data_IF_776822448790
#
_entry.id   IF_776822448790
#
_cell.length_a   1.000
_cell.length_b   1.000
_cell.length_c   1.000
_cell.angle_alpha   90.00
_cell.angle_beta   90.00
_cell.angle_gamma   90.00
#
_symmetry.space_group_name_H-M   'P 1'
#
loop_
_entity.id
_entity.type
_entity.pdbx_description
1 polymer ?
#
# COMPACT_ATOMS: atom_id res chain seq x y z
N UNK A 1 -7.59 -6.87 -30.97
CA UNK A 1 -8.53 -6.95 -29.66
C UNK A 1 -7.87 -8.26 -29.19
N UNK A 2 -6.72 -7.64 -28.14
CA UNK A 2 -5.83 -8.71 -27.48
C UNK A 2 -5.59 -7.49 -26.29
N UNK A 3 -5.81 -6.74 -25.85
CA UNK A 3 -5.05 -5.51 -24.45
C UNK A 3 -6.23 -5.63 -23.06
N UNK A 4 -7.54 -6.20 -23.15
CA UNK A 4 -8.59 -6.61 -22.33
C UNK A 4 -7.69 -7.51 -20.71
N UNK A 5 -7.43 -8.53 -21.71
CA UNK A 5 -7.03 -9.65 -20.40
C UNK A 5 -5.52 -9.30 -19.94
N UNK A 6 -4.68 -8.62 -20.98
CA UNK A 6 -3.60 -8.24 -20.02
C UNK A 6 -3.78 -7.13 -19.06
N UNK A 7 -4.70 -5.99 -18.76
CA UNK A 7 -4.97 -5.41 -17.61
C UNK A 7 -5.48 -6.31 -16.52
N UNK A 8 -6.64 -7.06 -16.58
CA UNK A 8 -7.19 -7.57 -15.69
C UNK A 8 -5.98 -9.05 -14.94
N UNK A 9 -5.22 -9.22 -15.73
CA UNK A 9 -4.19 -10.00 -15.30
C UNK A 9 -3.34 -9.52 -14.10
N UNK A 10 -2.89 -8.55 -14.98
CA UNK A 10 -1.92 -7.11 -14.15
C UNK A 10 -2.20 -7.20 -13.04
N UNK A 11 -3.86 -6.55 -12.55
CA UNK A 11 -4.08 -6.41 -11.18
C UNK A 11 -4.30 -7.14 -10.38
N UNK A 12 -4.88 -8.80 -10.89
CA UNK A 12 -4.55 -9.86 -10.11
C UNK A 12 -3.26 -9.88 -9.22
N UNK A 13 -2.47 -10.63 -10.27
CA UNK A 13 -0.66 -10.23 -10.00
C UNK A 13 -0.44 -9.38 -9.00
N UNK A 14 -0.67 -8.59 -9.39
CA UNK A 14 -0.18 -6.76 -8.29
C UNK A 14 -0.70 -7.47 -7.02
N UNK A 15 -2.09 -7.61 -6.65
CA UNK A 15 -3.17 -8.19 -5.13
C UNK A 15 -2.07 -9.06 -4.39
N UNK A 16 -1.55 -10.26 -5.38
CA UNK A 16 -1.49 -11.24 -4.82
C UNK A 16 0.13 -10.88 -4.57
N UNK A 17 1.00 -9.91 -5.00
CA UNK A 17 2.60 -9.63 -4.64
C UNK A 17 1.91 -9.07 -3.51
N UNK A 18 1.01 -7.96 -3.19
CA UNK A 18 0.94 -7.54 -2.33
C UNK A 18 0.57 -7.63 -1.35
N UNK A 19 -0.36 -8.75 -1.45
CA UNK A 19 -0.88 -10.13 0.13
C UNK A 19 0.84 -11.05 0.23
N UNK A 20 1.38 -10.75 -0.25
CA UNK A 20 2.73 -11.72 0.12
C UNK A 20 3.95 -10.52 0.72
N UNK A 21 3.80 -9.67 0.58
CA UNK A 21 4.96 -9.16 1.18
C UNK A 21 4.84 -7.55 1.41
N UNK A 22 3.63 -6.93 0.93
CA UNK A 22 2.98 -5.72 1.89
C UNK A 22 2.44 -6.27 2.99
N UNK A 23 1.54 -7.00 3.22
CA UNK A 23 0.77 -7.08 4.75
C UNK A 23 1.10 -8.58 4.72
N UNK A 24 2.36 -9.06 5.67
CA UNK A 24 2.70 -10.57 5.94
C UNK A 24 1.66 -10.75 6.99
N UNK A 25 1.72 -12.15 6.76
CA UNK A 25 0.68 -12.54 8.11
C UNK A 25 1.31 -12.30 9.67
N UNK A 26 2.19 -12.16 9.80
CA UNK A 26 3.23 -11.87 10.87
C UNK A 26 2.97 -10.57 11.52
N UNK A 27 2.87 -9.49 10.52
CA UNK A 27 2.09 -8.05 10.50
C UNK A 27 0.60 -8.47 11.39
N UNK A 28 -0.16 -8.81 10.71
CA UNK A 28 -1.43 -9.09 10.64
C UNK A 28 -1.54 -9.34 12.44
N UNK A 29 -0.91 -10.28 12.48
CA UNK A 29 -1.24 -11.00 14.19
C UNK A 29 -0.66 -10.19 15.37
N UNK A 30 0.89 -9.22 14.73
CA UNK A 30 1.32 -8.39 15.52
C UNK A 30 0.48 -7.52 16.04
N UNK A 31 0.16 -6.67 14.89
CA UNK A 31 -0.97 -5.60 15.20
C UNK A 31 -2.55 -5.89 15.49
N UNK A 32 -2.99 -6.87 15.39
CA UNK A 32 -4.51 -7.46 16.00
C UNK A 32 -3.84 -7.68 17.27
N UNK A 33 -2.88 -8.65 17.70
CA UNK A 33 -2.36 -8.54 19.41
C UNK A 33 -2.74 -6.80 20.11
N UNK A 34 -1.62 -6.41 19.42
CA UNK A 34 -1.52 -5.41 19.82
C UNK A 34 -3.11 -4.33 19.89
N UNK A 35 -3.54 -4.13 18.98
CA UNK A 35 -4.80 -3.48 18.88
C UNK A 35 -6.05 -4.40 19.90
N UNK A 36 -5.87 -5.29 20.16
CA UNK A 36 -6.87 -5.97 21.50
C UNK A 36 -6.41 -5.93 22.75
N UNK A 37 -5.58 -5.48 23.13
CA UNK A 37 -4.84 -4.99 24.09
C UNK A 37 -4.90 -3.26 24.15
N UNK A 38 -5.28 -3.07 23.36
CA UNK A 38 -5.37 -1.22 23.64
C UNK A 38 -4.63 -0.46 22.59
N UNK A 39 -3.52 -1.09 22.46
CA UNK A 39 -1.85 -0.36 22.07
C UNK A 39 -1.84 -0.06 20.88
N UNK A 40 -2.79 0.63 20.43
CA UNK A 40 -2.93 1.23 19.35
C UNK A 40 -1.37 1.77 18.51
N UNK A 41 -1.06 2.63 19.02
CA UNK A 41 0.09 3.33 18.70
C UNK A 41 1.23 1.77 18.34
N UNK A 42 1.38 0.92 19.31
CA UNK A 42 1.82 -0.70 18.93
C UNK A 42 1.57 -1.51 17.90
N UNK A 43 0.10 -1.25 17.84
CA UNK A 43 -0.44 -1.69 16.51
C UNK A 43 -0.07 -1.10 14.91
N UNK A 44 -0.09 0.52 15.31
CA UNK A 44 0.55 1.23 14.01
C UNK A 44 2.20 1.06 14.05
N UNK A 45 2.81 1.00 14.58
CA UNK A 45 4.28 0.49 14.82
C UNK A 45 4.83 -0.98 14.08
N UNK A 46 3.91 -2.11 14.44
CA UNK A 46 3.49 -3.29 13.47
C UNK A 46 3.10 -3.28 12.21
N UNK A 47 2.13 -2.45 11.78
CA UNK A 47 1.67 -1.91 10.41
C UNK A 47 2.78 -1.08 9.62
N UNK A 48 3.82 -0.56 10.23
CA UNK A 48 4.65 0.58 9.49
C UNK A 48 4.04 1.80 9.52
N UNK A 49 3.13 2.27 10.27
CA UNK A 49 2.82 3.57 10.44
C UNK A 49 3.31 4.27 11.22
N UNK A 50 3.47 5.44 10.93
CA UNK A 50 4.05 6.42 12.20
C UNK A 50 2.99 7.23 12.63
N UNK A 51 3.06 7.88 13.73
CA UNK A 51 2.27 8.33 14.23
C UNK A 51 2.40 9.94 14.32
N UNK A 52 2.31 11.03 13.85
CA UNK A 52 2.20 11.86 13.58
C UNK A 52 0.90 12.78 14.08
N UNK A 53 1.02 12.56 15.45
CA UNK A 53 -0.57 12.90 16.18
C UNK A 53 -0.27 13.63 17.38
N UNK A 54 -0.06 14.93 17.72
CA UNK A 54 -0.22 15.51 19.23
C UNK A 54 -1.68 15.73 20.06
N UNK A 55 -2.30 14.18 20.64
CA UNK A 55 -3.81 14.00 21.20
C UNK A 55 -3.45 15.52 22.37
N UNK A 56 -2.81 16.03 22.82
CA UNK A 56 -2.27 16.85 24.05
C UNK A 56 -2.66 17.90 23.45
N UNK A 57 -2.05 18.73 22.22
CA UNK A 57 -2.21 19.67 21.48
C UNK A 57 -4.12 20.01 20.76
N UNK A 58 -3.89 18.70 20.04
CA UNK A 58 -5.81 18.14 20.05
C UNK A 58 -6.28 19.03 20.69
N UNK A 59 -6.48 18.56 22.21
CA UNK A 59 -7.70 18.40 22.96
C UNK A 59 -7.32 20.14 23.87
N UNK A 60 -6.04 20.92 23.39
CA UNK A 60 -5.80 22.29 23.99
C UNK A 60 -7.11 22.88 22.51
N UNK A 61 -6.67 22.76 21.68
CA UNK A 61 -7.37 23.42 20.34
C UNK A 61 -8.75 23.27 19.84
N UNK A 62 -9.14 21.79 19.79
CA UNK A 62 -10.03 21.38 19.58
C UNK A 62 -11.38 21.17 21.15
N UNK A 63 -10.98 21.19 21.97
CA UNK A 63 -11.38 20.70 23.28
C UNK A 63 -11.54 18.73 23.63
N UNK A 64 -12.11 18.86 24.91
CA UNK A 64 -11.82 17.36 25.18
C UNK A 64 -12.67 16.19 24.46
N UNK A 65 -14.06 16.71 24.51
CA UNK A 65 -15.18 15.82 23.53
C UNK A 65 -14.47 15.68 21.78
N UNK A 66 -14.06 16.20 21.27
CA UNK A 66 -13.05 16.13 19.86
C UNK A 66 -12.21 15.14 20.10
N UNK A 67 -11.22 15.46 21.10
CA UNK A 67 -10.57 14.49 21.28
C UNK A 67 -10.82 12.83 21.54
N UNK A 68 -11.58 12.88 22.51
CA UNK A 68 -12.16 12.17 23.07
C UNK A 68 -12.55 10.95 21.82
N UNK A 69 -13.62 11.55 21.06
CA UNK A 69 -13.79 11.07 19.37
C UNK A 69 -12.65 10.58 18.62
N UNK A 70 -11.67 11.22 18.52
CA UNK A 70 -10.41 10.57 18.12
C UNK A 70 -9.55 9.74 18.78
N UNK A 71 -9.45 9.60 19.74
CA UNK A 71 -8.70 8.15 20.67
C UNK A 71 -9.84 7.18 20.60
N UNK A 72 -11.22 7.39 20.77
CA UNK A 72 -12.10 6.34 20.26
C UNK A 72 -11.71 5.93 19.20
N UNK A 73 -11.26 6.43 17.77
CA UNK A 73 -11.47 5.99 16.55
C UNK A 73 -9.90 5.18 16.41
N UNK A 74 -9.08 5.74 17.00
CA UNK A 74 -7.69 5.49 17.20
C UNK A 74 -7.32 3.96 17.99
N UNK A 75 -8.21 3.73 19.08
CA UNK A 75 -8.71 2.56 19.51
C UNK A 75 -9.20 1.28 18.70
N UNK A 76 -9.64 1.71 18.04
CA UNK A 76 -10.52 0.86 17.08
C UNK A 76 -9.72 0.68 15.75
N UNK A 77 -8.24 1.33 15.73
CA UNK A 77 -8.08 1.53 14.34
C UNK A 77 -7.45 -0.45 13.65
N UNK A 78 -7.70 -0.70 12.81
CA UNK A 78 -6.28 -1.80 12.42
C UNK A 78 -5.68 -1.12 11.30
N UNK A 79 -4.78 -0.85 11.71
CA UNK A 79 -3.67 -0.72 10.50
C UNK A 79 -2.91 -1.34 9.60
N UNK A 80 -2.77 -2.59 10.11
CA UNK A 80 -2.51 -3.70 9.17
C UNK A 80 -3.63 -3.68 8.39
N UNK A 81 -5.12 -3.68 8.16
CA UNK A 81 -6.13 -3.56 7.47
C UNK A 81 -6.15 -2.21 6.75
N UNK A 82 -5.69 -0.77 7.08
CA UNK A 82 -5.63 0.08 6.75
C UNK A 82 -4.49 0.12 5.79
N UNK A 83 -3.71 -0.99 5.95
CA UNK A 83 -2.41 -0.62 4.41
C UNK A 83 -2.52 -1.30 3.67
N UNK A 84 -2.99 -2.31 3.92
CA UNK A 84 -3.81 -3.55 2.89
C UNK A 84 -4.48 -2.40 1.78
N UNK A 85 -5.52 -2.01 2.29
CA UNK A 85 -6.57 -1.36 1.17
C UNK A 85 -5.79 0.52 0.83
N UNK A 86 -4.70 0.68 1.12
CA UNK A 86 -4.35 1.75 0.89
C UNK A 86 -4.13 1.88 -0.89
N UNK A 87 -4.43 3.02 -1.66
CA UNK A 87 -4.10 2.97 -2.99
C UNK A 87 -3.03 2.95 -3.32
N UNK A 88 -2.34 1.76 -4.24
CA UNK A 88 -1.30 1.18 -5.20
C UNK A 88 -1.16 1.36 -6.30
N UNK A 89 0.15 1.83 -7.04
CA UNK A 89 0.42 1.66 -8.21
C UNK A 89 0.54 0.41 -9.13
N UNK A 90 0.25 -0.10 -10.36
CA UNK A 90 0.88 -0.85 -11.05
C UNK A 90 2.04 -1.06 -11.32
N UNK A 91 2.96 -2.25 -11.74
CA UNK A 91 2.67 -3.17 -11.72
C UNK A 91 3.09 -3.84 -10.12
N UNK A 92 4.02 -3.68 -9.85
CA UNK A 92 4.09 -3.54 -8.52
C UNK A 92 3.37 -3.93 -7.08
N UNK A 93 2.44 -2.79 -7.26
CA UNK A 93 1.53 -3.09 -5.93
C UNK A 93 2.13 -1.99 -5.03
N UNK A 94 3.33 -1.31 -4.86
CA UNK A 94 3.49 0.00 -4.17
C UNK A 94 2.44 1.05 -3.95
N UNK A 95 2.30 1.35 -2.89
CA UNK A 95 1.58 2.14 -2.16
C UNK A 95 1.99 3.96 -3.24
N UNK A 96 1.34 4.32 -3.69
CA UNK A 96 0.79 5.65 -3.86
C UNK A 96 1.34 6.67 -3.71
N UNK A 97 2.72 7.09 -3.87
CA UNK A 97 3.36 8.40 -3.01
C UNK A 97 2.71 9.60 -3.16
N UNK A 98 2.85 10.49 -1.64
CA UNK A 98 2.62 11.58 -1.62
C UNK A 98 1.11 11.75 -1.71
N UNK A 99 0.46 10.66 -1.16
CA UNK A 99 -1.14 11.22 -0.81
C UNK A 99 -1.60 11.58 1.02
N UNK A 100 -2.48 12.35 0.49
CA UNK A 100 -3.43 12.35 1.91
C UNK A 100 -4.84 12.21 1.66
N UNK A 101 -4.89 10.74 2.68
CA UNK A 101 -6.12 10.06 2.69
C UNK A 101 -7.22 10.25 3.52
N UNK A 102 -8.41 11.20 3.86
CA UNK A 102 -8.73 10.64 4.24
C UNK A 102 -9.50 9.64 5.15
N UNK A 103 -9.40 9.33 6.70
CA UNK A 103 -9.85 8.51 7.35
C UNK A 103 -11.02 8.53 8.08
N UNK A 104 -11.55 9.52 8.95
CA UNK A 104 -12.71 10.63 9.43
C UNK A 104 -12.53 12.12 9.56
N UNK A 105 -13.62 12.21 9.25
CA UNK A 105 -14.27 14.20 9.06
C UNK A 105 -14.32 14.02 10.78
N UNK A 106 -14.32 15.26 11.48
CA UNK A 106 -14.78 15.74 12.63
C UNK A 106 -15.51 17.17 12.44
N UNK A 107 -16.71 16.86 12.38
CA UNK A 107 -17.68 18.33 11.97
C UNK A 107 -17.91 19.17 13.62
N UNK A 108 -17.74 20.25 13.27
CA UNK A 108 -17.83 21.12 14.84
C UNK A 108 -19.54 21.21 14.89
N UNK A 109 -19.38 20.32 15.59
CA UNK A 109 -21.27 20.93 16.41
C UNK A 109 -21.15 22.28 16.86
N UNK A 110 -21.70 23.91 16.53
CA UNK A 110 -21.75 24.46 17.67
C UNK A 110 -20.72 25.29 18.29
N UNK A 111 -19.48 25.51 17.39
CA UNK A 111 -18.74 26.72 17.96
C UNK A 111 -18.11 27.47 16.30
N UNK A 112 -17.90 28.49 16.63
CA UNK A 112 -17.30 29.30 15.55
C UNK A 112 -15.92 28.77 15.43
N UNK A 113 -15.68 29.02 14.22
CA UNK A 113 -14.13 28.62 13.68
C UNK A 113 -13.25 29.46 14.24
N UNK A 114 -11.82 29.61 14.60
CA UNK A 114 -11.46 30.33 15.38
C UNK A 114 -10.21 31.15 13.52
N UNK A 115 -10.18 32.16 14.15
CA UNK A 115 -10.31 33.33 13.34
C UNK A 115 -9.57 33.00 11.77
N UNK A 116 -10.34 33.08 10.60
CA UNK A 116 -10.01 32.70 9.41
C UNK A 116 -11.10 32.39 8.27
N UNK A 117 -11.73 33.16 8.90
CA UNK A 117 -13.16 33.11 7.52
C UNK A 117 -12.25 33.36 5.81
N UNK A 118 -13.00 32.15 5.28
CA UNK A 118 -13.11 32.04 4.32
C UNK A 118 -14.88 32.88 3.22
N UNK A 119 -15.01 32.75 2.35
CA UNK A 119 -16.27 33.69 2.01
C UNK A 119 -17.28 33.06 2.31
N UNK A 120 -17.53 32.09 3.12
CA UNK A 120 -18.49 31.43 3.09
C UNK A 120 -18.71 31.35 4.89
N UNK A 121 -17.65 31.67 5.52
CA UNK A 121 -18.32 31.56 7.03
C UNK A 121 -17.75 30.64 7.64
N UNK A 122 -17.37 29.31 7.24
CA UNK A 122 -17.08 27.91 7.73
C UNK A 122 -15.57 27.54 7.53
N UNK A 123 -15.14 27.41 8.34
CA UNK A 123 -13.58 26.87 8.31
C UNK A 123 -13.28 26.00 8.10
N UNK A 124 -12.25 24.99 7.22
CA UNK A 124 -12.41 23.89 6.96
C UNK A 124 -11.97 22.60 8.04
N UNK A 125 -13.27 21.57 7.33
CA UNK A 125 -13.39 20.28 8.87
C UNK A 125 -11.97 19.68 9.24
N UNK A 126 -12.25 19.71 10.08
CA UNK A 126 -10.75 18.78 10.66
C UNK A 126 -11.11 17.34 10.24
N UNK A 127 -9.70 16.93 9.95
CA UNK A 127 -9.71 15.56 9.35
C UNK A 127 -8.65 14.62 10.16
N UNK A 128 -9.10 13.18 10.52
CA UNK A 128 -7.74 12.40 11.20
C UNK A 128 -7.29 11.61 9.28
N UNK A 129 -6.37 11.96 8.99
CA UNK A 129 -5.68 11.96 8.05
C UNK A 129 -4.43 10.48 8.03
N UNK A 130 -4.47 9.65 6.69
CA UNK A 130 -3.11 8.47 6.46
C UNK A 130 -2.23 9.53 5.15
N UNK A 131 -1.37 9.78 5.03
CA UNK A 131 -0.24 10.15 4.52
C UNK A 131 0.67 9.19 4.00
N UNK A 132 1.13 9.22 2.95
CA UNK A 132 2.15 8.31 2.12
C UNK A 132 3.06 9.41 1.74
N UNK A 133 4.35 9.20 2.14
CA UNK A 133 5.95 9.68 1.78
C UNK A 133 5.68 10.56 0.14
N UNK A 134 6.74 11.26 0.00
CA UNK A 134 6.74 11.81 -1.76
C UNK A 134 7.42 10.77 -2.06
N UNK A 135 7.81 10.30 -3.14
CA UNK A 135 8.05 9.88 -4.16
C UNK A 135 9.78 9.34 -4.16
N UNK A 136 10.53 10.24 -3.69
CA UNK A 136 11.68 10.55 -3.50
C UNK A 136 12.24 10.44 -1.54
N UNK A 137 11.21 9.79 -0.61
CA UNK A 137 11.23 9.81 0.12
C UNK A 137 10.42 8.41 0.73
N UNK A 138 9.97 8.15 -0.45
CA UNK A 138 9.34 6.61 -0.01
C UNK A 138 10.26 5.09 0.36
N UNK A 139 10.47 5.50 1.47
CA UNK A 139 11.40 4.19 2.20
C UNK A 139 10.79 2.76 2.73
N UNK A 140 10.56 2.18 1.35
CA UNK A 140 10.03 0.67 1.71
C UNK A 140 8.47 1.45 2.49
N UNK A 141 7.18 2.27 2.44
CA UNK A 141 6.15 2.22 1.96
C UNK A 141 5.43 2.85 3.21
N UNK A 142 6.06 3.35 3.76
CA UNK A 142 5.95 4.15 5.26
C UNK A 142 3.97 4.88 4.84
N UNK A 143 3.55 4.68 6.14
CA UNK A 143 2.50 5.95 6.05
C UNK A 143 2.61 6.77 7.28
N UNK A 144 1.97 7.58 7.46
CA UNK A 144 2.22 8.26 8.29
C UNK A 144 0.27 9.07 9.00
N UNK A 145 0.21 8.76 10.40
CA UNK A 145 -1.31 8.71 11.22
C UNK A 145 -1.33 11.00 11.21
N UNK A 146 -1.84 11.72 10.76
CA UNK A 146 -1.64 13.04 10.80
C UNK A 146 -2.88 13.54 10.98
N UNK A 147 -2.87 14.55 11.86
CA UNK A 147 -4.50 15.36 11.61
C UNK A 147 -4.06 16.92 10.91
N UNK A 148 -5.51 16.89 9.94
CA UNK A 148 -5.72 18.21 9.31
C UNK A 148 -6.44 18.62 9.42
N UNK A 149 -6.51 20.33 9.56
CA UNK A 149 -7.48 20.99 10.06
C UNK A 149 -7.71 22.57 8.52
N UNK A 150 -7.26 22.25 7.85
CA UNK A 150 -7.27 23.40 6.30
C UNK A 150 -5.87 24.60 7.16
N UNK A 151 -5.52 24.73 8.33
CA UNK A 151 -4.47 25.94 8.57
C UNK A 151 -3.35 25.51 8.40
N UNK A 152 -2.30 26.37 7.22
CA UNK A 152 -1.49 26.25 6.55
C UNK A 152 -0.09 26.69 8.25
N UNK A 153 0.40 25.22 8.93
CA UNK A 153 0.82 25.00 9.41
C UNK A 153 2.69 26.31 9.52
N UNK A 154 2.40 26.64 10.33
CA UNK A 154 3.94 28.08 10.12
C UNK A 154 5.03 27.43 10.25
N UNK A 155 5.82 28.42 10.21
CA UNK A 155 7.55 28.13 9.90
C UNK A 155 7.50 27.40 11.47
N UNK A 156 8.37 25.86 11.51
CA UNK A 156 8.50 25.14 12.48
C UNK A 156 7.15 23.54 12.45
N UNK A 157 6.30 23.53 10.93
CA UNK A 157 5.45 22.52 10.87
C UNK A 157 5.54 21.54 10.37
N UNK A 158 7.37 20.85 10.70
CA UNK A 158 7.92 19.24 10.03
C UNK A 158 7.76 19.43 8.67
N UNK A 159 7.37 17.59 8.85
CA UNK A 159 7.30 17.31 7.45
C UNK A 159 5.57 17.56 6.30
N UNK A 160 4.74 18.21 7.41
CA UNK A 160 3.15 18.42 7.00
C UNK A 160 3.64 19.59 5.76
N UNK A 161 3.87 20.74 6.00
CA UNK A 161 4.58 22.04 5.40
C UNK A 161 4.80 21.69 4.26
N UNK A 162 5.62 20.48 4.00
CA UNK A 162 6.38 20.10 2.54
C UNK A 162 5.98 19.36 1.87
N UNK A 163 4.25 18.40 2.20
CA UNK A 163 3.77 17.33 2.06
C UNK A 163 3.32 17.88 -0.15
N UNK A 164 3.99 16.97 -0.63
CA UNK A 164 2.98 17.73 -2.06
C UNK A 164 1.94 17.76 -2.51
N UNK A 165 0.69 17.10 -1.75
CA UNK A 165 -0.59 17.48 -1.62
C UNK A 165 -0.97 17.06 -0.08
N UNK A 166 -1.09 18.04 0.48
CA UNK A 166 -1.26 18.29 1.96
C UNK A 166 -3.01 18.55 1.82
N UNK A 167 -3.55 18.71 1.20
CA UNK A 167 -5.19 18.45 1.13
C UNK A 167 -5.52 16.82 1.17
N UNK A 168 -6.54 16.30 1.87
CA UNK A 168 -7.23 14.86 1.78
C UNK A 168 -7.92 15.16 0.31
N UNK A 169 -7.44 14.00 -0.41
CA UNK A 169 -8.05 13.51 -1.35
C UNK A 169 -9.46 13.61 -1.66
N UNK A 170 -9.66 13.89 -2.63
CA UNK A 170 -11.13 14.03 -3.18
C UNK A 170 -11.56 12.58 -3.35
N UNK A 171 -10.71 11.81 -4.22
CA UNK A 171 -10.68 10.23 -4.71
C UNK A 171 -10.69 9.19 -3.72
N UNK A 172 -9.91 9.61 -2.38
CA UNK A 172 -9.28 8.32 -1.54
C UNK A 172 -9.80 9.04 -0.37
N UNK A 173 -11.12 8.22 -0.05
CA UNK A 173 -12.16 9.12 1.15
C UNK A 173 -12.60 7.84 1.57
N UNK A 174 -11.89 7.88 2.77
CA UNK A 174 -11.72 6.41 3.52
C UNK A 174 -12.66 6.99 4.92
N UNK A 175 -13.13 8.06 5.10
CA UNK A 175 -13.52 8.49 5.96
C UNK A 175 -15.36 7.89 5.66
N UNK A 176 -15.70 8.01 4.39
CA UNK A 176 -17.38 7.18 3.73
C UNK A 176 -16.53 5.57 3.83
N UNK A 177 -15.87 4.63 3.66
CA UNK A 177 -15.16 3.78 4.13
C UNK A 177 -14.58 2.94 5.00
N UNK A 178 -15.44 3.25 6.34
CA UNK A 178 -14.29 3.23 7.49
C UNK A 178 -14.14 1.43 7.37
N UNK A 179 -15.18 0.42 7.05
CA UNK A 179 -14.64 -0.19 7.22
C UNK A 179 -13.38 -1.10 6.71
N UNK A 180 -12.55 -0.34 5.80
CA UNK A 180 -11.67 -0.27 5.22
C UNK A 180 -9.96 -0.60 6.65
N UNK A 181 -10.63 -0.07 8.08
CA UNK A 181 -9.62 0.46 8.72
C UNK A 181 -9.86 0.31 10.01
N UNK A 182 -11.83 0.74 10.21
CA UNK A 182 -12.03 0.99 11.27
C UNK A 182 -12.81 -1.12 12.16
N UNK A 183 -12.24 -1.28 12.53
CA UNK A 183 -12.59 -2.49 13.49
C UNK A 183 -14.05 -3.14 13.77
N UNK A 184 -14.49 -1.82 14.18
CA UNK A 184 -16.07 -1.66 14.58
C UNK A 184 -17.08 -1.77 13.34
N UNK A 185 -16.45 -1.28 12.36
CA UNK A 185 -17.23 -1.32 11.05
C UNK A 185 -16.71 -2.69 9.71
N UNK A 186 -16.25 -3.27 10.33
CA UNK A 186 -15.32 -4.49 9.28
C UNK A 186 -16.41 -5.11 8.72
N UNK A 187 -17.68 -5.42 9.45
CA UNK A 187 -18.82 -5.81 9.01
C UNK A 187 -19.31 -5.41 7.95
N UNK A 188 -19.44 -4.52 8.00
CA UNK A 188 -19.89 -3.60 6.70
C UNK A 188 -19.26 -3.84 5.33
N UNK A 189 -18.69 -4.50 5.10
CA UNK A 189 -17.25 -4.89 4.45
C UNK A 189 -17.91 -5.26 3.17
N UNK A 190 -18.82 -6.23 3.46
CA UNK A 190 -19.47 -7.53 2.80
C UNK A 190 -21.43 -6.98 1.96
N UNK A 191 -21.98 -6.15 3.03
CA UNK A 191 -22.76 -4.99 2.67
C UNK A 191 -22.17 -4.16 1.19
N UNK A 192 -21.03 -3.02 1.51
CA UNK A 192 -20.71 -2.10 0.97
C UNK A 192 -19.64 -2.51 -0.11
N UNK A 193 -18.98 -3.90 -0.08
CA UNK A 193 -18.49 -4.33 -1.07
C UNK A 193 -19.00 -5.17 -2.37
N UNK A 194 -20.07 -5.29 -2.09
CA UNK A 194 -21.15 -6.31 -2.43
C UNK A 194 -20.92 -8.07 -2.48
N UNK A 195 -21.45 -8.50 -2.20
CA UNK A 195 -21.70 -9.97 -1.82
C UNK A 195 -21.73 -11.26 -3.04
N UNK A 196 -21.66 -10.38 -4.45
CA UNK A 196 -21.51 -11.38 -5.35
C UNK A 196 -22.81 -11.96 -6.18
N UNK A 197 -24.10 -11.55 -5.58
CA UNK A 197 -24.87 -12.23 -5.59
C UNK A 197 -25.78 -10.73 -5.82
N UNK A 198 -26.74 -10.73 -6.80
CA UNK A 198 -27.54 -9.66 -7.26
C UNK A 198 -28.12 -9.12 -5.78
N UNK A 199 -28.49 -7.72 -5.53
CA UNK A 199 -29.22 -7.69 -3.96
C UNK A 199 -30.58 -8.12 -4.17
N UNK A 200 -31.55 -8.65 -3.43
CA UNK A 200 -32.67 -8.92 -3.38
C UNK A 200 -33.08 -7.72 -3.28
N UNK A 201 -32.86 -6.65 -2.79
CA UNK A 201 -33.36 -5.18 -3.03
C UNK A 201 -32.44 -4.43 -3.06
N UNK A 202 -31.93 -4.29 -4.39
CA UNK A 202 -31.07 -3.35 -4.81
C UNK A 202 -31.91 -1.71 -5.25
N UNK A 203 -31.32 -0.73 -4.80
CA UNK A 203 -32.08 0.23 -5.83
C UNK A 203 -32.01 -0.29 -7.05
N UNK A 204 -32.59 1.05 -8.35
CA UNK A 204 -33.20 0.59 -9.65
C UNK A 204 -32.14 -0.03 -10.46
N UNK A 205 -32.19 -0.78 -11.60
CA UNK A 205 -31.09 -1.03 -12.39
C UNK A 205 -30.20 -0.04 -12.85
N UNK A 206 -28.63 -0.48 -13.01
CA UNK A 206 -28.05 0.29 -13.41
C UNK A 206 -28.04 0.63 -15.10
N UNK A 207 -28.17 1.48 -16.32
CA UNK A 207 -28.15 1.70 -17.18
C UNK A 207 -26.89 1.92 -17.72
N UNK A 208 -26.06 1.15 -18.55
CA UNK A 208 -24.93 1.16 -18.62
C UNK A 208 -24.76 0.65 -20.30
N UNK A 209 -24.72 2.20 -21.31
CA UNK A 209 -24.01 2.23 -22.28
C UNK A 209 -23.06 0.72 -22.91
N UNK A 210 -22.83 0.13 -23.23
CA UNK A 210 -22.15 -0.81 -24.01
C UNK A 210 -21.09 -0.55 -24.23
N UNK A 211 -20.50 0.31 -24.65
CA UNK A 211 -19.40 1.31 -25.07
C UNK A 211 -18.77 1.91 -23.57
N UNK A 212 -19.25 2.83 -22.92
CA UNK A 212 -19.31 3.55 -21.62
C UNK A 212 -18.26 2.79 -20.48
N UNK A 213 -18.57 1.41 -20.34
CA UNK A 213 -17.47 0.77 -19.52
C UNK A 213 -16.91 -0.67 -19.57
N UNK A 214 -15.73 -0.25 -20.36
CA UNK A 214 -14.92 -1.19 -21.19
C UNK A 214 -15.10 -2.58 -20.74
N UNK A 215 -15.52 -3.31 -21.36
CA UNK A 215 -15.18 -4.93 -20.85
C UNK A 215 -13.97 -5.45 -20.25
N UNK A 216 -13.94 -6.42 -19.31
CA UNK A 216 -12.40 -6.60 -18.74
C UNK A 216 -12.18 -5.77 -17.32
N UNK A 217 -12.67 -4.70 -17.49
CA UNK A 217 -12.56 -3.53 -15.84
C UNK A 217 -13.06 -4.61 -14.74
N UNK A 218 -12.51 -4.49 -13.81
CA UNK A 218 -13.63 -5.60 -12.87
C UNK A 218 -13.61 -3.86 -11.92
N UNK A 219 -15.01 -3.63 -12.44
CA UNK A 219 -15.44 -2.39 -12.00
C UNK A 219 -17.25 -3.08 -10.80
N UNK A 220 -17.13 -2.10 -9.45
CA UNK A 220 -18.13 -2.46 -9.14
C UNK A 220 -19.52 -1.68 -9.38
N UNK A 221 -20.02 -1.98 -10.45
CA UNK A 221 -21.25 -1.29 -11.40
C UNK A 221 -22.81 -1.26 -10.22
N UNK A 222 -22.64 -2.08 -9.65
CA UNK A 222 -23.88 -2.63 -8.59
C UNK A 222 -24.04 -1.95 -7.72
N UNK A 223 -22.81 -1.90 -7.09
CA UNK A 223 -22.82 -0.32 -5.83
C UNK A 223 -23.07 1.45 -6.33
N UNK A 224 -22.81 1.44 -7.59
CA UNK A 224 -22.39 3.12 -7.88
C UNK A 224 -23.22 3.75 -7.37
N UNK A 225 -24.61 3.61 -7.53
CA UNK A 225 -25.86 4.49 -7.28
C UNK A 225 -26.10 4.51 -5.58
N UNK A 226 -25.57 3.48 -4.85
CA UNK A 226 -25.86 3.61 -3.19
C UNK A 226 -24.64 4.91 -2.80
N UNK A 227 -23.42 3.93 -3.29
CA UNK A 227 -21.95 4.96 -3.21
C UNK A 227 -22.26 6.42 -3.70
N UNK A 228 -22.82 6.70 -4.47
CA UNK A 228 -22.78 8.10 -5.08
C UNK A 228 -23.98 9.17 -4.00
N UNK A 229 -24.64 8.14 -3.35
CA UNK A 229 -25.82 9.05 -2.61
C UNK A 229 -25.33 9.05 -1.27
N UNK A 230 -24.07 8.26 -1.09
CA UNK A 230 -23.22 8.37 0.61
C UNK A 230 -22.42 9.60 0.21
N UNK A 231 -22.10 9.92 -0.66
CA UNK A 231 -21.01 10.95 -1.41
C UNK A 231 -22.42 11.77 -1.39
N UNK A 232 -23.10 12.63 -2.09
CA UNK A 232 -23.95 13.59 -1.88
C UNK A 232 -23.98 13.74 -0.84
N UNK A 233 -24.68 12.96 -0.15
CA UNK A 233 -25.08 13.34 1.46
C UNK A 233 -23.62 13.77 2.21
N UNK A 234 -22.62 13.56 2.05
CA UNK A 234 -21.66 13.70 2.62
C UNK A 234 -20.74 15.01 2.40
N UNK A 235 -20.93 15.29 1.06
CA UNK A 235 -21.07 16.74 0.51
C UNK A 235 -21.84 18.48 0.35
N UNK A 236 -23.35 17.25 1.49
CA UNK A 236 -24.02 18.30 1.62
C UNK A 236 -25.49 18.66 0.81
N UNK A 237 -25.56 17.46 -0.32
CA UNK A 237 -26.19 17.65 -1.46
C UNK A 237 -27.13 16.82 -1.08
N UNK A 238 -27.93 16.82 0.11
CA UNK A 238 -29.55 16.09 0.01
C UNK A 238 -29.91 15.56 -0.99
N UNK A 239 -30.61 16.52 -2.02
CA UNK A 239 -31.71 16.44 -2.92
C UNK A 239 -30.87 15.31 -4.22
N UNK A 240 -29.63 14.93 -4.05
CA UNK A 240 -28.66 13.84 -4.57
C UNK A 240 -28.06 14.92 -5.91
N UNK A 241 -27.18 14.14 -7.05
CA UNK A 241 -26.95 14.82 -8.32
C UNK A 241 -25.98 14.28 -8.19
N UNK A 242 -25.52 14.65 -10.50
CA UNK A 242 -23.77 13.81 -10.30
C UNK A 242 -23.32 13.85 -9.94
N UNK A 243 -22.34 12.38 -10.31
CA UNK A 243 -20.79 12.01 -9.44
C UNK A 243 -19.74 11.93 -10.95
N UNK A 244 -18.79 12.20 -10.89
CA UNK A 244 -17.97 11.77 -12.10
C UNK A 244 -16.98 10.41 -11.40
N UNK A 245 -17.09 9.61 -12.15
CA UNK A 245 -16.24 8.20 -11.77
C UNK A 245 -15.27 8.09 -12.27
N UNK A 246 -14.12 7.52 -12.02
CA UNK A 246 -13.11 7.90 -12.91
C UNK A 246 -12.05 6.04 -13.41
N UNK A 247 -12.52 5.70 -13.87
CA UNK A 247 -11.81 4.45 -14.28
C UNK A 247 -10.23 3.96 -14.56
N UNK A 248 -9.33 5.13 -14.45
CA UNK A 248 -7.81 5.10 -14.74
C UNK A 248 -7.87 5.47 -16.19
N UNK A 249 -6.08 5.72 -16.35
CA UNK A 249 -5.43 5.96 -17.67
C UNK A 249 -6.28 7.47 -18.56
N UNK A 250 -7.02 8.37 -17.61
CA UNK A 250 -7.46 9.74 -17.64
C UNK A 250 -9.24 9.44 -18.53
N UNK A 251 -9.86 8.13 -18.02
CA UNK A 251 -11.15 7.60 -18.68
C UNK A 251 -12.03 8.32 -17.29
N UNK A 252 -13.53 9.17 -17.64
CA UNK A 252 -13.78 9.16 -17.07
C UNK A 252 -15.82 9.18 -17.65
N UNK A 253 -16.21 8.91 -16.42
CA UNK A 253 -18.03 8.54 -16.68
C UNK A 253 -18.69 9.64 -15.92
N UNK A 254 -19.78 9.69 -16.24
CA UNK A 254 -20.51 10.62 -15.28
C UNK A 254 -21.75 9.50 -14.78
N UNK A 255 -22.50 9.26 -13.69
CA UNK A 255 -23.08 8.96 -13.02
C UNK A 255 -24.21 9.74 -12.72
N UNK A 256 -25.41 9.53 -13.21
CA UNK A 256 -26.56 10.55 -12.97
C UNK A 256 -27.66 9.73 -12.24
N UNK A 257 -28.36 10.15 -11.15
CA UNK A 257 -29.54 9.71 -10.51
C UNK A 257 -30.63 9.84 -11.10
N UNK A 258 -31.70 8.50 -11.51
CA UNK A 258 -33.06 8.48 -11.69
C UNK A 258 -33.69 8.53 -11.02
N UNK A 259 -35.08 9.37 -11.35
CA UNK A 259 -36.15 9.03 -9.99
C UNK A 259 -36.83 8.44 -9.47
N UNK A 260 -35.91 7.07 -10.11
CA UNK A 260 -36.67 5.61 -9.46
C UNK A 260 -35.86 5.40 -8.27
N UNK A 261 -34.78 5.82 -8.47
CA UNK A 261 -33.75 5.52 -7.76
C UNK A 261 -32.50 5.04 -7.99
N UNK A 262 -32.61 4.69 -9.59
CA UNK A 262 -31.30 4.07 -9.92
C UNK A 262 -30.35 5.08 -10.54
N UNK A 263 -29.52 5.04 -11.46
CA UNK A 263 -28.66 5.39 -11.76
C UNK A 263 -28.16 5.55 -13.23
N UNK A 264 -27.95 6.10 -14.17
CA UNK A 264 -27.27 6.17 -15.77
C UNK A 264 -25.78 6.79 -15.56
N UNK A 265 -25.32 5.53 -16.17
CA UNK A 265 -23.84 5.83 -16.95
C UNK A 265 -23.60 6.90 -18.56
N UNK A 266 -23.43 7.86 -18.10
CA UNK A 266 -23.30 9.11 -19.43
C UNK A 266 -22.24 9.06 -19.16
N UNK A 267 -21.12 9.68 -20.73
CA UNK A 267 -20.06 10.38 -20.97
C UNK A 267 -19.72 11.29 -19.84
N UNK A 268 -18.43 11.30 -19.43
CA UNK A 268 -18.08 12.36 -18.57
C UNK A 268 -17.89 13.90 -19.17
N UNK A 269 -18.67 15.22 -18.94
CA UNK A 269 -19.04 16.22 -19.27
C UNK A 269 -16.93 17.19 -19.41
N UNK A 270 -16.80 17.61 -20.27
CA UNK A 270 -15.60 18.34 -20.52
C UNK A 270 -15.03 18.70 -18.74
N UNK A 271 -13.64 18.74 -19.08
CA UNK A 271 -12.95 18.46 -17.88
C UNK A 271 -13.18 19.85 -16.44
N UNK A 272 -13.44 21.42 -17.17
CA UNK A 272 -13.39 22.18 -15.76
C UNK A 272 -15.50 21.70 -15.39
N UNK A 273 -15.98 21.12 -15.91
CA UNK A 273 -17.40 21.08 -15.83
C UNK A 273 -17.52 19.51 -14.17
N UNK A 274 -16.29 18.72 -14.85
CA UNK A 274 -16.52 17.47 -14.03
C UNK A 274 -15.38 18.11 -13.00
N UNK A 275 -14.62 18.91 -12.80
CA UNK A 275 -14.19 18.93 -11.45
C UNK A 275 -14.47 19.76 -10.36
N UNK A 276 -15.81 20.49 -11.10
CA UNK A 276 -16.64 21.13 -9.87
C UNK A 276 -17.70 19.65 -9.51
N UNK A 277 -18.05 18.61 -9.92
CA UNK A 277 -18.89 17.51 -9.49
C UNK A 277 -18.21 16.86 -8.51
N UNK A 278 -19.13 16.31 -7.28
CA UNK A 278 -18.14 15.19 -6.79
C UNK A 278 -17.61 14.01 -7.54
N UNK A 279 -16.61 13.09 -7.16
CA UNK A 279 -15.50 12.23 -7.55
C UNK A 279 -16.36 10.72 -6.62
N UNK A 280 -16.76 9.46 -7.40
CA UNK A 280 -16.95 8.74 -6.92
C UNK A 280 -15.51 8.49 -6.35
N UNK A 281 -15.84 7.65 -5.01
CA UNK A 281 -13.93 7.66 -4.41
C UNK A 281 -14.18 5.73 -4.83
N UNK A 282 -12.36 5.77 -4.77
CA UNK A 282 -11.96 5.04 -5.32
C UNK A 282 -12.83 3.68 -5.10
N UNK A 283 -12.34 3.61 -3.32
CA UNK A 283 -12.69 2.13 -2.88
C UNK A 283 -14.02 1.54 -3.34
N UNK A 284 -15.36 2.06 -3.95
CA UNK A 284 -16.25 1.64 -4.41
C UNK A 284 -16.49 2.38 -5.99
N UNK A 285 -15.43 2.35 -6.66
CA UNK A 285 -15.24 2.53 -8.30
C UNK A 285 -15.07 0.93 -8.32
N UNK A 286 -14.09 0.34 -8.17
CA UNK A 286 -13.56 -1.00 -8.13
C UNK A 286 -14.00 -2.27 -7.51
N UNK A 287 -13.89 -3.55 -7.69
CA UNK A 287 -14.18 -4.45 -6.81
C UNK A 287 -13.40 -4.51 -5.71
N UNK A 288 -13.75 -4.87 -4.89
CA UNK A 288 -12.67 -5.07 -3.02
C UNK A 288 -11.65 -5.76 -3.52
N UNK A 289 -10.33 -5.94 -3.53
CA UNK A 289 -9.07 -6.97 -3.57
C UNK A 289 -9.32 -8.40 -3.36
N UNK A 290 -10.08 -8.56 -2.12
CA UNK A 290 -10.55 -9.71 -1.27
C UNK A 290 -10.95 -10.56 -2.25
N UNK A 291 -12.57 -9.37 -2.86
CA UNK A 291 -13.48 -10.75 -3.61
C UNK A 291 -13.26 -10.65 -5.05
N UNK A 292 -12.04 -9.98 -5.74
CA UNK A 292 -11.26 -10.36 -6.96
C UNK A 292 -10.42 -11.76 -6.94
N UNK A 293 -9.89 -11.89 -5.78
CA UNK A 293 -8.67 -12.77 -5.61
C UNK A 293 -9.41 -14.02 -5.23
N UNK A 294 -10.20 -14.25 -4.12
CA UNK A 294 -11.28 -15.13 -3.93
C UNK A 294 -11.84 -15.49 -4.54
N UNK A 295 -12.48 -15.14 -5.66
CA UNK A 295 -13.38 -15.10 -6.82
C UNK A 295 -12.34 -15.81 -7.81
N UNK A 296 -11.73 -15.70 -8.27
CA UNK A 296 -9.99 -16.22 -9.37
C UNK A 296 -9.62 -17.54 -8.34
N UNK A 297 -10.12 -17.69 -7.19
CA UNK A 297 -9.81 -18.58 -6.89
C UNK A 297 -8.28 -18.83 -6.47
N UNK A 298 -7.23 -17.49 -6.32
CA UNK A 298 -5.90 -17.17 -6.26
C UNK A 298 -5.41 -17.67 -4.75
N UNK A 299 -6.24 -17.17 -3.63
CA UNK A 299 -6.60 -17.40 -2.78
C UNK A 299 -7.18 -17.91 -1.67
N UNK A 300 -7.56 -18.63 -0.47
CA UNK A 300 -8.34 -19.66 0.17
C UNK A 300 -8.67 -17.95 1.10
N UNK A 301 -9.21 -18.32 2.04
CA UNK A 301 -10.41 -17.67 3.24
C UNK A 301 -9.10 -17.69 4.49
N UNK A 302 -8.39 -18.79 4.74
CA UNK A 302 -7.24 -18.26 5.70
C UNK A 302 -6.21 -17.72 5.59
N UNK A 303 -5.93 -16.92 4.02
CA UNK A 303 -4.77 -16.17 3.86
C UNK A 303 -5.65 -15.00 3.52
N UNK A 304 -6.92 -14.85 4.19
CA UNK A 304 -7.00 -13.28 4.37
C UNK A 304 -7.26 -12.69 5.86
N UNK A 305 -7.30 -10.78 5.93
CA UNK A 305 -7.30 -10.75 7.22
C UNK A 305 -8.19 -10.90 8.02
N UNK A 306 -8.00 -11.67 9.45
CA UNK A 306 -9.52 -12.21 10.07
C UNK A 306 -10.55 -11.41 10.06
N UNK A 307 -10.35 -9.90 10.48
CA UNK A 307 -11.83 -8.84 9.79
C UNK A 307 -12.40 -8.68 8.53
N UNK A 308 -11.50 -9.34 7.64
CA UNK A 308 -12.02 -9.78 6.40
C UNK A 308 -12.71 -11.03 6.23
N UNK A 309 -12.27 -12.38 6.73
CA UNK A 309 -12.56 -13.58 6.82
C UNK A 309 -14.20 -13.62 7.30
N UNK A 310 -14.55 -12.76 8.82
CA UNK A 310 -15.57 -12.68 9.51
C UNK A 310 -16.88 -11.91 8.27
N UNK A 311 -16.51 -10.83 8.08
CA UNK A 311 -16.83 -10.21 6.97
C UNK A 311 -17.72 -11.03 5.98
N UNK A 312 -16.59 -11.18 5.30
CA UNK A 312 -16.79 -12.18 3.83
C UNK A 312 -17.44 -13.53 3.90
N UNK A 313 -17.11 -14.19 4.56
CA UNK A 313 -17.06 -15.83 4.91
C UNK A 313 -17.16 -16.26 6.00
N UNK A 314 -18.45 -16.08 6.92
CA UNK A 314 -18.31 -15.89 8.44
C UNK A 314 -18.77 -17.32 8.83
N UNK A 315 -19.06 -18.01 8.04
CA UNK A 315 -19.23 -19.67 8.39
C UNK A 315 -17.32 -20.33 8.49
N UNK A 316 -16.95 -19.67 8.22
CA UNK A 316 -15.48 -20.25 7.90
C UNK A 316 -14.99 -20.43 9.36
N UNK A 317 -14.26 -21.76 9.30
CA UNK A 317 -13.66 -22.22 10.60
C UNK A 317 -11.93 -22.27 10.18
N UNK A 318 -11.12 -21.59 11.06
CA UNK A 318 -10.22 -21.20 10.56
C UNK A 318 -9.04 -22.82 10.79
N UNK A 319 -8.56 -23.10 9.21
CA UNK A 319 -7.80 -24.25 9.54
C UNK A 319 -6.83 -23.73 10.65
N UNK A 320 -5.87 -24.97 11.55
CA UNK A 320 -5.17 -24.69 12.60
C UNK A 320 -3.86 -23.61 12.12
N UNK A 321 -3.07 -23.07 12.97
CA UNK A 321 -1.93 -22.01 12.52
C UNK A 321 -1.20 -23.04 11.17
N UNK A 322 -1.03 -22.74 10.06
CA UNK A 322 -0.30 -23.25 8.81
C UNK A 322 1.48 -23.14 8.97
N UNK A 323 1.59 -24.12 9.56
CA UNK A 323 3.23 -23.86 9.49
C UNK A 323 3.60 -23.08 8.61
N UNK A 324 4.83 -22.59 8.29
CA UNK A 324 5.71 -21.46 7.49
C UNK A 324 6.23 -23.44 6.54
N UNK A 325 6.42 -23.41 5.38
CA UNK A 325 7.08 -24.01 4.84
C UNK A 325 8.43 -23.75 5.31
N UNK A 326 8.97 -24.97 5.97
CA UNK A 326 10.05 -24.61 6.63
C UNK A 326 11.29 -25.95 5.34
N UNK A 327 12.52 -25.66 5.40
CA UNK A 327 13.10 -25.94 4.54
C UNK A 327 14.58 -25.07 5.26
N UNK A 328 14.54 -24.30 6.13
CA UNK A 328 15.93 -24.09 6.33
C UNK A 328 16.66 -24.86 7.58
N UNK A 329 17.68 -25.42 6.85
CA UNK A 329 18.49 -26.16 7.44
C UNK A 329 18.69 -27.36 6.98
N UNK A 330 18.24 -27.57 5.43
CA UNK A 330 18.93 -28.92 4.65
C UNK A 330 20.10 -29.13 3.91
N UNK A 331 21.30 -29.45 4.13
CA UNK A 331 22.32 -29.02 3.42
C UNK A 331 22.30 -28.47 2.35
N UNK A 332 23.14 -27.81 1.39
CA UNK A 332 23.30 -27.69 0.37
C UNK A 332 24.06 -28.31 -0.52
N UNK A 333 23.75 -29.22 -1.68
CA UNK A 333 24.52 -30.20 -2.23
C UNK A 333 25.11 -29.65 -3.25
N UNK A 334 26.77 -30.29 -3.53
CA UNK A 334 27.46 -29.43 -4.31
C UNK A 334 28.79 -30.49 -5.26
N UNK A 335 28.76 -30.42 -6.18
CA UNK A 335 29.88 -31.33 -6.80
C UNK A 335 31.06 -30.89 -6.72
N UNK A 336 31.83 -31.11 -5.77
CA UNK A 336 33.11 -30.84 -5.47
C UNK A 336 34.07 -32.03 -5.96
N UNK A 337 35.00 -31.57 -7.08
CA UNK A 337 36.03 -32.44 -7.39
C UNK A 337 36.19 -34.18 -7.69
N UNK A 338 34.76 -34.04 -8.11
CA UNK A 338 33.98 -35.19 -8.70
C UNK A 338 33.02 -36.11 -7.25
N UNK A 339 33.16 -35.42 -5.75
CA UNK A 339 32.19 -36.40 -5.48
C UNK A 339 30.91 -35.09 -4.62
N UNK A 340 29.84 -35.68 -4.38
CA UNK A 340 28.88 -34.73 -3.08
C UNK A 340 29.33 -33.96 -2.60
N UNK A 341 29.41 -32.67 -2.18
CA UNK A 341 29.94 -32.10 -0.77
C UNK A 341 28.61 -31.43 -0.35
N UNK A 342 28.68 -31.01 1.19
CA UNK A 342 27.18 -30.24 1.69
C UNK A 342 27.44 -29.24 1.98
N UNK A 343 26.97 -28.33 2.26
CA UNK A 343 27.05 -26.94 2.76
C UNK A 343 25.92 -26.72 3.88
N UNK A 344 26.45 -26.50 5.03
CA UNK A 344 25.15 -25.81 6.42
C UNK A 344 25.52 -24.99 6.87
N UNK A 345 24.78 -24.44 7.86
CA UNK A 345 24.70 -23.66 8.59
C UNK A 345 26.00 -24.31 10.17
N UNK A 346 26.83 -23.96 10.68
CA UNK A 346 27.69 -24.05 11.38
C UNK A 346 27.78 -22.88 12.52
N UNK A 347 27.09 -23.14 13.39
CA UNK A 347 27.77 -21.80 14.21
C UNK A 347 27.43 -20.46 13.91
N UNK A 348 25.94 -20.51 12.88
CA UNK A 348 25.67 -19.20 12.32
C UNK A 348 25.96 -18.69 11.39
N UNK A 349 27.08 -19.74 10.72
CA UNK A 349 27.66 -19.20 9.70
C UNK A 349 27.86 -20.07 8.75
N UNK A 350 27.27 -20.18 7.18
CA UNK A 350 27.63 -20.70 6.07
C UNK A 350 28.70 -21.59 5.72
N UNK A 351 28.94 -23.01 5.86
CA UNK A 351 30.20 -23.74 6.06
C UNK A 351 30.28 -24.99 5.13
N UNK A 352 31.38 -25.41 4.15
CA UNK A 352 31.58 -26.18 3.84
C UNK A 352 31.55 -27.70 4.95
N UNK A 353 31.03 -28.78 5.23
CA UNK A 353 30.93 -29.97 5.85
C UNK A 353 32.24 -30.77 5.64
N UNK A 354 32.32 -31.13 4.55
CA UNK A 354 32.62 -32.40 3.82
C UNK A 354 34.15 -31.92 3.34
N UNK A 355 34.89 -30.62 3.83
CA UNK A 355 36.61 -30.15 3.89
C UNK A 355 36.79 -30.19 5.39
N UNK A 356 38.51 -30.23 5.57
CA UNK A 356 38.68 -29.96 6.61
C UNK A 356 38.91 -28.61 6.91
N UNK A 357 39.26 -27.78 8.19
CA UNK A 357 39.24 -26.83 8.15
C UNK A 357 40.86 -25.57 7.63
N UNK A 358 41.46 -26.65 7.72
CA UNK A 358 42.76 -26.52 7.42
C UNK A 358 42.83 -26.21 5.48
N UNK A 359 42.65 -27.37 4.87
CA UNK A 359 41.74 -27.38 3.48
C UNK A 359 41.29 -25.95 3.41
N UNK A 360 40.25 -26.06 3.71
CA UNK A 360 39.45 -24.53 3.80
C UNK A 360 40.43 -23.38 3.76
N UNK A 361 40.97 -23.20 4.54
CA UNK A 361 42.19 -22.12 4.81
C UNK A 361 43.21 -21.80 3.70
N UNK A 362 43.60 -23.04 3.14
CA UNK A 362 44.93 -23.04 2.25
C UNK A 362 44.22 -22.92 1.11
N UNK A 363 42.77 -22.91 0.48
CA UNK A 363 42.43 -22.89 -0.57
C UNK A 363 41.94 -21.45 -0.43
N UNK A 364 41.48 -20.86 0.23
CA UNK A 364 40.90 -19.48 0.69
C UNK A 364 42.13 -18.69 0.19
N UNK A 365 43.93 -19.06 0.92
CA UNK A 365 44.77 -18.54 0.78
C UNK A 365 45.22 -18.41 -0.94
N UNK A 366 44.61 -19.26 -2.03
CA UNK A 366 45.28 -19.47 -2.70
C UNK A 366 44.03 -18.25 -3.84
N UNK A 367 43.10 -18.80 -3.50
CA UNK A 367 41.99 -17.51 -4.01
C UNK A 367 42.46 -16.20 -3.79
N UNK A 368 42.88 -15.69 -2.91
CA UNK A 368 43.70 -14.69 -2.30
C UNK A 368 45.01 -14.44 -3.18
N UNK A 369 45.58 -15.07 -3.92
CA UNK A 369 46.80 -14.75 -4.73
C UNK A 369 46.40 -15.58 -6.08
N UNK A 370 45.13 -14.75 -6.75
CA UNK A 370 44.04 -15.70 -7.68
C UNK A 370 44.09 -16.81 -8.21
N UNK A 371 44.10 -17.33 -7.72
CA UNK A 371 44.16 -19.06 -7.56
C UNK A 371 42.46 -19.29 -7.94
N UNK A 372 41.77 -20.77 -8.79
CA UNK A 372 40.41 -20.86 -8.85
C UNK A 372 40.11 -21.74 -7.55
N UNK A 373 38.79 -20.65 -6.91
CA UNK A 373 38.36 -21.09 -5.61
C UNK A 373 37.81 -22.82 -6.12
N UNK A 374 37.56 -23.59 -4.85
CA UNK A 374 37.00 -24.90 -4.87
C UNK A 374 35.57 -24.40 -5.53
N UNK A 375 34.80 -25.31 -5.95
CA UNK A 375 33.22 -25.57 -6.13
C UNK A 375 32.25 -24.58 -5.11
N UNK A 376 32.98 -25.80 -3.68
CA UNK A 376 32.26 -25.70 -2.29
C UNK A 376 32.57 -23.85 -2.08
N UNK A 377 33.68 -23.57 -1.96
CA UNK A 377 33.87 -22.21 -1.72
C UNK A 377 32.97 -20.80 -2.61
N UNK A 378 33.73 -21.65 -3.96
CA UNK A 378 32.27 -20.66 -4.90
C UNK A 378 30.66 -20.62 -4.67
N UNK A 379 29.92 -21.82 -4.33
CA UNK A 379 28.87 -21.67 -4.22
C UNK A 379 28.07 -20.71 -2.36
N UNK A 380 29.33 -20.64 -2.05
CA UNK A 380 29.11 -20.28 -0.49
C UNK A 380 29.86 -18.81 -0.99
N UNK A 381 30.31 -18.09 -1.79
CA UNK A 381 30.72 -16.87 -2.40
C UNK A 381 29.11 -16.47 -3.63
N UNK A 382 28.77 -17.07 -4.28
CA UNK A 382 28.03 -16.67 -4.28
C UNK A 382 26.60 -16.48 -3.72
N UNK A 383 26.20 -17.50 -2.74
CA UNK A 383 25.28 -17.43 -1.94
C UNK A 383 25.38 -15.84 -1.46
N UNK A 384 26.84 -15.38 -1.15
CA UNK A 384 26.83 -13.84 -0.19
C UNK A 384 26.55 -12.84 -1.35
N UNK A 385 26.93 -13.05 -2.86
CA UNK A 385 26.88 -11.78 -3.54
C UNK A 385 25.76 -11.88 -4.86
N UNK A 386 25.29 -12.70 -4.59
CA UNK A 386 23.71 -13.32 -5.56
C UNK A 386 23.05 -14.50 -5.21
N UNK A 387 22.53 -14.71 -4.06
CA UNK A 387 21.62 -15.76 -3.90
C UNK A 387 20.30 -15.25 -4.69
N UNK A 388 19.91 -16.73 -5.19
CA UNK A 388 18.58 -17.08 -5.62
C UNK A 388 17.93 -17.01 -5.28
N UNK A 389 17.56 -16.39 -3.54
CA UNK A 389 16.66 -15.76 -3.15
C UNK A 389 16.36 -14.26 -2.94
N UNK A 390 17.71 -13.61 -4.11
CA UNK A 390 17.59 -12.13 -3.94
C UNK A 390 16.33 -11.32 -4.36
N UNK A 391 15.78 -11.90 -5.19
CA UNK A 391 14.62 -11.37 -5.58
C UNK A 391 13.19 -11.28 -4.77
N UNK A 392 12.95 -12.34 -4.04
CA UNK A 392 12.73 -12.17 -2.76
C UNK A 392 12.54 -11.55 -2.04
N UNK A 393 13.90 -11.05 -1.67
CA UNK A 393 14.46 -10.20 -0.81
C UNK A 393 14.59 -8.90 -1.37
N UNK A 394 14.27 -8.56 -2.38
CA UNK A 394 14.35 -6.77 -3.22
C UNK A 394 12.70 -6.83 -3.14
N UNK A 395 11.81 -7.72 -3.23
CA UNK A 395 10.11 -7.96 -3.07
C UNK A 395 10.06 -7.26 -1.57
N UNK A 396 10.36 -7.96 -0.99
CA UNK A 396 10.04 -7.22 0.79
C UNK A 396 11.06 -6.14 1.38
N UNK A 397 12.04 -5.85 0.38
CA UNK A 397 12.64 -4.87 0.93
C UNK A 397 11.91 -3.23 -0.07
N UNK A 398 11.63 -3.36 -1.03
CA UNK A 398 10.57 -2.76 -1.85
C UNK A 398 8.77 -2.33 -0.90
N UNK A 399 8.65 -3.33 -0.63
CA UNK A 399 7.28 -3.56 0.03
C UNK A 399 7.56 -2.98 1.56
N UNK A 400 8.56 -3.01 2.18
CA UNK A 400 8.97 -2.53 3.26
C UNK A 400 9.33 -3.43 4.25
N UNK A 401 9.06 -4.70 4.11
CA UNK A 401 9.54 -5.85 5.04
C UNK A 401 10.43 -6.97 5.36
N UNK A 402 11.37 -5.36 5.80
CA UNK A 402 12.39 -5.43 6.32
C UNK A 402 12.91 -6.80 7.04
N UNK A 403 12.47 -7.41 8.38
CA UNK A 403 12.48 -8.33 9.22
C UNK A 403 11.82 -9.59 8.11
N UNK A 404 10.96 -10.03 7.41
CA UNK A 404 11.10 -11.25 6.32
C UNK A 404 12.44 -10.90 5.54
N UNK A 405 12.81 -9.65 4.92
CA UNK A 405 13.72 -10.10 3.89
C UNK A 405 15.11 -10.61 4.67
N UNK A 406 15.31 -9.87 5.93
CA UNK A 406 16.65 -10.51 7.07
C UNK A 406 16.10 -11.67 7.60
N UNK A 407 15.28 -12.31 7.37
CA UNK A 407 14.75 -13.48 8.31
C UNK A 407 15.50 -14.25 6.67
N UNK A 408 15.10 -14.10 5.57
CA UNK A 408 15.62 -14.84 4.60
C UNK A 408 16.68 -14.89 4.54
N UNK A 409 17.55 -13.85 4.71
CA UNK A 409 19.21 -13.32 3.71
C UNK A 409 19.93 -14.70 5.32
N UNK A 410 19.29 -14.34 6.62
CA UNK A 410 19.57 -15.10 8.08
C UNK A 410 19.56 -16.65 8.16
N UNK A 411 18.78 -17.05 7.62
CA UNK A 411 18.13 -18.37 7.28
C UNK A 411 18.95 -19.23 6.02
N UNK A 412 19.76 -18.49 4.91
CA UNK A 412 20.59 -18.26 4.00
C UNK A 412 22.26 -18.74 4.66
N UNK A 413 22.64 -17.69 4.94
CA UNK A 413 23.91 -17.48 5.11
C UNK A 413 23.92 -17.15 6.81
N UNK A 414 23.05 -17.72 7.92
CA UNK A 414 23.74 -17.44 8.95
C UNK A 414 23.01 -16.26 9.46
N UNK A 415 22.87 -16.26 10.83
CA UNK A 415 22.96 -14.65 11.45
C UNK A 415 24.31 -14.14 11.81
N UNK A 416 25.45 -15.00 11.78
CA UNK A 416 26.27 -14.39 12.55
C UNK A 416 27.23 -13.72 10.73
N UNK A 417 26.79 -14.28 9.49
CA UNK A 417 27.38 -14.13 7.93
C UNK A 417 27.72 -12.54 8.12
N UNK A 418 29.05 -11.99 7.69
CA UNK A 418 29.21 -10.88 7.13
C UNK A 418 29.15 -10.88 5.94
N UNK A 419 28.15 -9.72 5.49
CA UNK A 419 27.96 -9.47 3.91
C UNK A 419 29.05 -9.13 3.15
N UNK A 420 29.14 -10.13 2.06
CA UNK A 420 30.53 -9.23 0.89
C UNK A 420 29.61 -8.52 0.14
N UNK A 421 30.78 -7.89 -0.58
CA UNK A 421 30.61 -7.20 -1.59
C UNK A 421 29.85 -8.48 -2.64
N UNK A 422 28.53 -7.15 -2.96
CA UNK A 422 27.66 -7.65 -4.26
C UNK A 422 26.43 -7.52 -4.57
N UNK A 423 25.60 -8.16 -5.22
CA UNK A 423 24.30 -7.53 -5.09
C UNK A 423 22.98 -7.61 -4.09
N UNK A 424 23.19 -8.47 -3.09
CA UNK A 424 22.77 -8.61 -2.03
C UNK A 424 23.37 -7.67 -1.18
N UNK A 425 24.64 -7.11 -1.14
CA UNK A 425 24.61 -5.91 0.41
C UNK A 425 24.62 -4.36 -0.32
N UNK A 426 24.69 -4.50 -1.33
CA UNK A 426 24.39 -3.27 -2.83
C UNK A 426 22.46 -2.63 -2.34
N UNK A 427 21.22 -3.83 -2.54
CA UNK A 427 20.46 -3.78 -2.40
C UNK A 427 20.23 -3.17 -0.35
N UNK A 428 20.65 -4.16 0.45
CA UNK A 428 20.74 -3.78 2.12
C UNK A 428 20.89 -2.54 2.24
N UNK A 429 21.88 -1.85 1.98
CA UNK A 429 22.89 -0.87 2.05
C UNK A 429 22.08 0.02 1.15
N UNK A 430 21.13 0.08 -0.33
CA UNK A 430 20.40 1.14 -0.77
C UNK A 430 18.80 0.74 0.08
N UNK A 431 18.73 -0.09 0.83
CA UNK A 431 17.52 -0.09 1.79
C UNK A 431 17.64 1.07 3.20
N UNK A 432 19.01 0.90 3.80
CA UNK A 432 19.55 1.60 4.50
C UNK A 432 19.05 2.78 3.88
N UNK A 433 19.61 3.20 3.32
CA UNK A 433 19.78 4.96 2.68
C UNK A 433 18.22 5.38 2.52
N UNK A 434 17.45 4.53 1.84
CA UNK A 434 16.13 5.10 2.03
C UNK A 434 15.55 5.18 2.78
N UNK A 435 15.90 4.74 4.12
CA UNK A 435 14.70 4.67 5.59
C UNK A 435 15.78 5.77 6.23
N UNK A 436 17.09 5.85 6.30
CA UNK A 436 17.89 7.75 6.36
C UNK A 436 16.96 9.03 5.59
N UNK A 437 16.52 8.77 4.12
CA UNK A 437 15.79 10.13 3.44
C UNK A 437 14.96 9.40 4.09
N UNK A 438 13.93 8.96 4.31
CA UNK A 438 12.84 9.25 5.22
C UNK A 438 12.65 9.80 6.25
N UNK A 439 13.81 9.19 7.16
CA UNK A 439 13.78 10.14 8.72
C UNK A 439 14.11 11.51 8.18
N UNK A 440 14.80 11.86 7.42
CA UNK A 440 15.23 13.42 7.11
C UNK A 440 13.90 13.67 6.92
N UNK A 441 13.35 13.40 6.22
CA UNK A 441 12.31 14.01 5.46
C UNK A 441 11.01 14.46 6.68
N UNK A 442 10.51 13.54 7.56
CA UNK A 442 9.84 13.23 8.49
C UNK A 442 10.59 14.27 9.37
N UNK A 443 11.61 14.26 10.05
CA UNK A 443 12.25 15.62 10.82
C UNK A 443 12.16 16.99 10.50
N UNK A 444 12.07 17.22 8.84
CA UNK A 444 11.60 18.47 8.24
C UNK A 444 12.93 18.87 7.99
N UNK A 445 14.13 18.19 7.91
CA UNK A 445 15.53 18.11 7.42
C UNK A 445 16.36 17.76 6.05
N UNK A 446 14.94 17.17 5.42
CA UNK A 446 15.51 17.33 4.20
C UNK A 446 15.46 18.39 3.30
N UNK A 447 16.26 19.14 2.73
CA UNK A 447 16.54 20.52 1.86
C UNK A 447 14.89 20.48 0.71
N UNK A 448 15.43 21.70 0.21
CA UNK A 448 14.20 21.61 -1.43
C UNK A 448 14.50 20.20 -1.88
N UNK A 449 13.44 19.73 -2.07
CA UNK A 449 12.79 18.10 -2.95
C UNK A 449 13.91 18.56 -4.29
N UNK A 450 14.58 17.17 -4.58
CA UNK A 450 15.42 17.25 -5.60
C UNK A 450 14.10 18.03 -6.95
N UNK A 451 14.74 18.46 -7.66
CA UNK A 451 13.95 19.09 -9.30
C UNK A 451 12.90 17.36 -9.38
N UNK A 452 11.84 17.81 -9.52
CA UNK A 452 10.27 17.06 -9.91
C UNK A 452 11.01 15.19 -10.81
N UNK A 453 11.63 14.57 -10.17
CA UNK A 453 11.86 12.94 -10.20
C UNK A 453 10.40 12.32 -10.50
N UNK A 454 9.87 12.78 -12.07
CA UNK A 454 8.67 12.07 -12.28
C UNK A 454 9.04 10.99 -12.22
N UNK A 455 8.29 9.55 -11.79
CA UNK A 455 8.32 8.08 -11.83
C UNK A 455 8.26 7.98 -13.66
N UNK A 456 9.95 7.86 -13.50
CA UNK A 456 10.16 7.15 -14.70
C UNK A 456 11.51 6.79 -15.26
N UNK A 457 11.51 5.32 -15.38
CA UNK A 457 13.11 4.94 -16.36
C UNK A 457 13.66 5.81 -17.51
N UNK A 458 14.76 6.05 -17.10
CA UNK A 458 15.60 7.55 -17.93
C UNK A 458 15.86 6.77 -18.89
N UNK A 459 14.70 6.88 -19.97
CA UNK A 459 15.17 6.33 -21.43
C UNK A 459 16.62 7.31 -21.92
N UNK A 460 17.56 6.20 -22.45
CA UNK A 460 18.83 6.82 -23.38
C UNK A 460 17.84 7.98 -24.33
N UNK A 461 18.68 8.79 -24.15
CA UNK A 461 18.30 10.20 -25.16
C UNK A 461 19.54 10.13 -26.33
N UNK A 462 18.72 8.87 -27.64
CA UNK A 462 19.26 9.20 -28.40
C UNK A 462 18.52 8.44 -29.88
N UNK A 463 18.47 9.40 -31.07
CA UNK A 463 17.80 9.64 -32.25
C UNK A 463 15.83 10.73 -31.90
N UNK A 464 16.49 12.28 -31.95
CA UNK A 464 15.56 12.55 -32.25
C UNK A 464 16.41 13.07 -33.56
N UNK A 465 15.72 12.82 -34.66
CA UNK A 465 15.97 13.31 -36.00
C UNK A 465 14.81 12.97 -37.21
N UNK A 466 13.51 14.31 -36.60
CA UNK A 466 13.52 14.61 -38.27
C UNK A 466 12.94 16.21 -37.81
N UNK A 467 12.62 16.93 -38.79
CA UNK A 467 11.79 18.64 -38.73
C UNK A 467 10.80 19.00 -39.03
N UNK A 468 10.45 20.21 -38.35
CA UNK A 468 9.15 20.90 -38.39
C UNK A 468 9.09 20.84 -40.18
N UNK A 469 7.94 20.52 -40.93
CA UNK A 469 7.72 20.90 -41.82
C UNK A 469 6.33 21.82 -41.99
N UNK A 470 6.23 23.17 -41.76
CA UNK A 470 5.63 23.91 -42.17
C UNK A 470 5.09 24.32 -43.64
N UNK A 471 3.67 23.65 -43.85
CA UNK A 471 3.30 24.82 -45.15
C UNK A 471 1.72 24.41 -45.57
N UNK A 472 0.39 24.97 -45.22
CA UNK A 472 -0.46 25.24 -46.41
C UNK A 472 -1.22 24.26 -47.18
N UNK A 473 -2.26 24.24 -46.92
CA UNK A 473 -3.39 24.67 -47.73
C UNK A 473 -4.81 24.85 -46.67
#
# INVERSE_FOLDING_TARGET
MLTSTANGTSRLSLWLRVREFAVPPSMIETASARRLRGDWAGACAAARIDVDLDLRALERVYGRELARRVRDDLRHLAPDLLRWHMPRIAPDGLLRPGLTVALARYGQTGRPAPDGVGPDGVGPVPHLVARTPPAWADAGQRISLAWWDGHRTGPGAGAAARHPHPRPSRLFRFDLHRHLWDARRAEELRARSGDGRAPASSPGPLETPPEAVPAGLRCALDRWAAEAELLNRAEGRSAGGPVVVRLGSGRRVLLEPLPDGGAAVTPAPPENLAATLPVLPDAATWVLPDLELLRAGLVGPDRLHPLVVAALVPDHRPAGPVRPPDAAGQPRLVECRGARHRIALVDGVLTPLDHDPAEVRREELLVALTGTPLPCLRAIDEAHRRPDCLTGVRERLDHGDTAGALAVVEGLLGPDALLRGGALRDELEAAAHRRITYGLYRAGLAGPAPDRLLPGTRRPRDRRSHPRDVTRR
#
